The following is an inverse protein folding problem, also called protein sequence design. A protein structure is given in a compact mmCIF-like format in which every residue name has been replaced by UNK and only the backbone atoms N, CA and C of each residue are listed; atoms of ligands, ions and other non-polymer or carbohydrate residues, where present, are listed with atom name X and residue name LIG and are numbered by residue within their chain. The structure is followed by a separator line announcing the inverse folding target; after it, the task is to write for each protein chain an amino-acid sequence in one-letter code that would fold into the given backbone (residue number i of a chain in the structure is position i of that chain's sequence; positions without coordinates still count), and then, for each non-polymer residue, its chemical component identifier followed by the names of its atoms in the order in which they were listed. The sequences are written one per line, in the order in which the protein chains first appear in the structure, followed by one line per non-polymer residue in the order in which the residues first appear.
data_IF_235956185251
#
_entry.id   IF_235956185251
#
_cell.length_a   1.000
_cell.length_b   1.000
_cell.length_c   1.000
_cell.angle_alpha   90.00
_cell.angle_beta   90.00
_cell.angle_gamma   90.00
#
_symmetry.space_group_name_H-M   'P 1'
#
loop_
_entity.id
_entity.type
_entity.pdbx_description
1 polymer ?
#
# COMPACT_ATOMS: atom_id res chain seq x y z
N UNK A 1 3.17 -12.19 -23.67
CA UNK A 1 3.19 -11.31 -22.82
C UNK A 1 3.80 -12.06 -21.67
N UNK A 2 4.52 -11.37 -21.32
CA UNK A 2 5.20 -11.34 -19.99
C UNK A 2 4.43 -11.38 -18.66
N UNK A 3 4.01 -12.13 -17.95
CA UNK A 3 3.10 -12.08 -16.73
C UNK A 3 3.60 -11.68 -15.52
N UNK A 4 4.20 -10.30 -15.80
CA UNK A 4 5.25 -9.85 -14.48
C UNK A 4 4.30 -9.13 -13.20
N UNK A 5 4.46 -10.17 -12.28
CA UNK A 5 3.45 -9.74 -11.13
C UNK A 5 3.91 -8.79 -10.58
N UNK A 6 3.00 -7.57 -9.99
CA UNK A 6 4.01 -6.23 -9.72
C UNK A 6 3.00 -5.81 -8.52
N UNK A 7 3.37 -4.74 -8.27
CA UNK A 7 2.29 -4.52 -6.57
C UNK A 7 1.00 -3.84 -7.02
N UNK A 8 0.84 -3.68 -8.05
CA UNK A 8 -0.63 -3.14 -8.77
C UNK A 8 -1.58 -4.54 -9.27
N UNK A 9 -1.05 -5.42 -9.19
CA UNK A 9 -1.56 -6.81 -9.46
C UNK A 9 -2.10 -7.61 -8.31
N UNK A 10 -3.85 -7.46 -8.72
CA UNK A 10 -4.28 -8.43 -7.25
C UNK A 10 -4.11 -9.56 -7.01
N UNK A 11 -3.79 -10.31 -7.73
CA UNK A 11 -3.48 -11.56 -7.58
C UNK A 11 -2.05 -11.83 -7.29
N UNK A 12 -0.97 -10.98 -7.63
CA UNK A 12 0.51 -10.75 -6.89
C UNK A 12 0.06 -10.44 -5.19
N UNK A 13 -0.77 -9.61 -4.52
CA UNK A 13 -0.87 -9.12 -3.48
C UNK A 13 -1.51 -10.39 -2.81
N UNK A 14 -2.57 -11.15 -3.33
CA UNK A 14 -3.48 -12.27 -2.96
C UNK A 14 -2.55 -13.49 -2.44
N UNK A 15 -1.34 -13.80 -3.35
CA UNK A 15 -0.42 -14.64 -3.24
C UNK A 15 0.51 -14.51 -2.11
N UNK A 16 0.51 -12.99 -1.96
CA UNK A 16 1.48 -12.86 -0.60
C UNK A 16 0.95 -12.64 0.34
N UNK A 17 -0.70 -12.51 0.30
CA UNK A 17 -1.45 -12.55 1.53
C UNK A 17 -1.30 -14.40 1.79
N UNK A 18 -1.30 -14.91 1.08
CA UNK A 18 -1.93 -16.67 1.54
C UNK A 18 -0.88 -17.25 1.83
N UNK A 19 0.45 -16.62 1.64
CA UNK A 19 1.96 -17.22 2.13
C UNK A 19 2.10 -16.42 3.99
N UNK A 20 1.23 -15.80 4.15
CA UNK A 20 0.82 -15.47 5.34
C UNK A 20 0.55 -16.24 6.20
N UNK A 21 -0.68 -17.09 5.52
CA UNK A 21 -1.44 -18.17 6.31
C UNK A 21 -0.59 -19.49 6.48
N UNK A 22 0.15 -19.80 5.35
CA UNK A 22 1.14 -20.99 5.40
C UNK A 22 2.71 -20.94 5.95
N UNK A 23 3.30 -19.30 6.31
CA UNK A 23 4.71 -19.32 6.12
C UNK A 23 4.99 -18.70 7.85
N UNK A 24 6.08 -19.46 8.07
CA UNK A 24 7.14 -19.05 8.89
C UNK A 24 6.52 -17.25 9.60
N UNK A 25 5.94 -16.88 10.47
CA UNK A 25 5.86 -15.91 11.19
C UNK A 25 6.59 -14.91 10.57
N UNK A 26 8.18 -14.66 11.10
CA UNK A 26 9.05 -13.78 10.47
C UNK A 26 9.09 -13.20 9.05
N UNK A 27 9.25 -14.47 8.35
CA UNK A 27 9.62 -14.06 7.00
C UNK A 27 8.49 -13.38 6.92
N UNK A 28 7.56 -14.14 6.35
CA UNK A 28 6.05 -13.57 6.18
C UNK A 28 5.81 -12.19 6.81
N UNK A 29 6.09 -11.76 7.61
CA UNK A 29 5.43 -10.53 7.94
C UNK A 29 6.78 -9.42 7.52
N UNK A 30 7.49 -9.95 6.89
CA UNK A 30 8.41 -8.93 6.28
C UNK A 30 7.99 -8.95 5.18
N UNK A 31 7.52 -9.94 4.03
CA UNK A 31 6.91 -10.33 2.64
C UNK A 31 5.96 -9.08 2.89
N UNK A 32 4.98 -9.39 3.89
CA UNK A 32 3.47 -8.80 4.08
C UNK A 32 4.19 -7.22 4.06
N UNK A 33 5.11 -6.64 4.81
CA UNK A 33 5.54 -5.32 5.30
C UNK A 33 6.42 -4.65 3.73
N UNK A 34 6.95 -5.34 2.84
CA UNK A 34 7.18 -4.98 1.55
C UNK A 34 5.98 -4.89 0.94
N UNK A 35 5.06 -5.99 0.75
CA UNK A 35 4.29 -6.19 -0.39
C UNK A 35 3.08 -4.40 0.36
N UNK A 36 2.97 -4.09 1.71
CA UNK A 36 2.19 -3.20 2.18
C UNK A 36 3.07 -1.97 1.06
N UNK A 37 4.01 -1.57 1.28
CA UNK A 37 5.09 -0.50 1.16
C UNK A 37 4.95 -0.30 -1.03
N UNK A 38 4.75 -1.95 -1.52
CA UNK A 38 3.87 -1.20 -2.93
C UNK A 38 3.25 -0.97 -2.64
N UNK A 39 2.27 -1.77 -2.34
CA UNK A 39 0.76 -0.91 -2.76
C UNK A 39 0.38 0.44 -2.09
N UNK A 40 1.01 0.61 -1.02
CA UNK A 40 0.56 2.25 -0.73
C UNK A 40 1.74 3.26 -1.76
N UNK A 41 2.61 2.65 -2.57
CA UNK A 41 3.11 3.83 -3.53
C UNK A 41 2.69 3.76 -4.63
N UNK A 42 1.31 2.24 -4.83
CA UNK A 42 0.67 2.80 -6.02
C UNK A 42 -0.50 3.30 -6.09
N UNK A 43 -1.15 3.32 -4.55
CA UNK A 43 -2.19 3.94 -3.97
C UNK A 43 -1.90 5.72 -4.26
N UNK A 44 -0.50 5.85 -3.99
CA UNK A 44 -0.17 7.54 -4.29
C UNK A 44 0.52 7.92 -5.14
N UNK A 45 0.37 6.63 -6.25
CA UNK A 45 0.59 7.15 -7.99
C UNK A 45 -0.52 7.50 -8.65
N UNK A 46 -1.49 6.84 -7.90
CA UNK A 46 -3.34 7.03 -8.18
C UNK A 46 -3.77 8.36 -7.84
N UNK A 47 -3.54 8.58 -6.92
CA UNK A 47 -3.63 9.90 -6.16
C UNK A 47 -2.88 11.04 -7.26
N UNK A 48 -2.00 11.32 -7.25
CA UNK A 48 -1.25 11.81 -8.15
C UNK A 48 -2.11 12.30 -9.58
N UNK A 49 -2.24 10.79 -9.92
CA UNK A 49 -2.82 11.05 -11.26
C UNK A 49 -4.38 11.50 -11.05
N UNK A 50 -5.08 11.27 -10.09
CA UNK A 50 -6.22 11.40 -10.01
C UNK A 50 -6.41 13.53 -9.87
N UNK A 51 -4.89 13.94 -8.90
CA UNK A 51 -5.41 15.31 -9.06
C UNK A 51 -4.38 16.11 -9.82
N UNK A 52 -3.99 15.25 -10.70
CA UNK A 52 -3.47 15.86 -11.97
C UNK A 52 -4.40 16.26 -13.26
N UNK A 53 -5.55 15.12 -12.98
CA UNK A 53 -6.28 15.14 -13.99
C UNK A 53 -7.59 15.98 -13.71
N UNK A 54 -8.18 16.14 -12.24
CA UNK A 54 -8.81 17.16 -11.45
C UNK A 54 -8.31 18.39 -12.41
N UNK A 55 -6.88 18.75 -12.06
CA UNK A 55 -6.52 20.20 -12.68
C UNK A 55 -6.53 20.35 -14.11
N UNK A 56 -6.25 19.20 -14.47
CA UNK A 56 -6.77 19.17 -16.05
C UNK A 56 -7.90 19.50 -16.72
N UNK A 57 -8.85 18.95 -15.36
CA UNK A 57 -10.61 19.24 -16.25
C UNK A 57 -10.68 21.00 -16.47
N UNK A 58 -10.47 21.20 -16.24
CA UNK A 58 -10.68 22.76 -16.11
C UNK A 58 -10.67 23.00 -17.34
N UNK A 59 -9.39 22.49 -18.28
CA UNK A 59 -9.07 22.99 -19.18
C UNK A 59 -9.63 21.53 -20.68
N UNK A 60 -9.75 20.88 -20.22
CA UNK A 60 -9.79 19.87 -21.61
C UNK A 60 -11.56 19.35 -21.26
N UNK A 61 -12.23 19.44 -21.77
CA UNK A 61 -14.09 19.31 -21.68
C UNK A 61 -14.15 17.36 -21.76
N UNK A 62 -12.91 16.79 -22.66
CA UNK A 62 -13.14 15.38 -22.57
C UNK A 62 -12.24 14.61 -21.06
N UNK A 63 -11.96 15.39 -20.05
CA UNK A 63 -11.97 15.23 -18.78
C UNK A 63 -12.60 15.06 -17.52
N UNK A 64 -14.20 15.85 -18.17
CA UNK A 64 -14.98 16.75 -17.58
C UNK A 64 -16.41 15.42 -17.02
N UNK A 65 -16.66 16.04 -16.06
CA UNK A 65 -18.36 14.75 -16.07
C UNK A 65 -17.69 13.21 -14.82
N UNK A 66 -16.19 13.32 -14.38
CA UNK A 66 -15.75 12.75 -13.27
C UNK A 66 -15.51 13.62 -12.14
N UNK A 67 -15.82 12.27 -11.11
CA UNK A 67 -16.12 13.06 -9.66
C UNK A 67 -14.22 12.66 -9.26
N UNK A 68 -13.78 13.79 -9.43
CA UNK A 68 -12.38 13.75 -9.42
C UNK A 68 -11.83 13.86 -7.89
N UNK A 69 -12.99 14.39 -6.66
CA UNK A 69 -12.53 14.78 -5.34
C UNK A 69 -13.24 13.64 -4.85
N UNK A 70 -14.27 12.52 -5.46
CA UNK A 70 -14.61 11.35 -4.79
C UNK A 70 -13.26 9.94 -5.03
N UNK A 71 -12.76 10.72 -6.24
CA UNK A 71 -11.80 9.62 -6.15
C UNK A 71 -10.35 9.89 -5.39
N UNK A 72 -10.09 11.15 -5.41
CA UNK A 72 -9.06 11.61 -4.16
C UNK A 72 -9.48 11.03 -3.14
N UNK A 73 -10.51 11.29 -2.42
CA UNK A 73 -10.60 10.96 -0.90
C UNK A 73 -10.82 9.53 -0.89
N UNK A 74 -11.25 8.76 -1.83
CA UNK A 74 -11.13 7.17 -1.70
C UNK A 74 -9.56 7.15 -2.28
N UNK A 75 -8.88 7.19 -2.60
CA UNK A 75 -7.36 7.31 -2.41
C UNK A 75 -6.84 7.41 -1.60
N UNK A 76 -6.79 8.65 -0.93
CA UNK A 76 -6.53 9.41 0.86
C UNK A 76 -6.95 8.27 1.74
N UNK A 77 -7.78 7.77 1.48
CA UNK A 77 -8.80 6.49 2.83
C UNK A 77 -7.83 5.11 2.43
N UNK A 78 -8.09 4.96 1.31
CA UNK A 78 -6.90 3.83 1.17
C UNK A 78 -5.43 3.75 1.65
N UNK A 79 -4.83 4.66 1.20
CA UNK A 79 -3.54 5.04 1.70
C UNK A 79 -3.59 4.95 3.11
N UNK A 80 -4.82 5.66 3.60
CA UNK A 80 -4.17 5.88 5.07
C UNK A 80 -4.69 4.58 6.29
N UNK A 81 -5.22 3.67 5.37
CA UNK A 81 -5.64 2.48 5.83
C UNK A 81 -4.46 1.41 5.86
N UNK A 82 -3.61 1.74 4.70
CA UNK A 82 -2.56 0.67 4.58
C UNK A 82 -1.45 0.98 5.28
N UNK A 83 -1.49 2.28 5.04
CA UNK A 83 -0.45 3.10 5.73
C UNK A 83 -0.29 2.46 7.46
N UNK A 84 -1.72 2.13 8.24
CA UNK A 84 -1.96 2.27 9.89
C UNK A 84 -1.32 0.59 9.76
N UNK A 85 -2.31 -0.39 8.35
CA UNK A 85 -1.20 -1.55 8.83
C UNK A 85 0.17 -2.04 8.75
N UNK A 86 0.82 -0.75 7.66
CA UNK A 86 2.23 -1.44 7.94
C UNK A 86 2.57 -0.64 9.00
N UNK A 87 2.81 0.39 9.83
CA UNK A 87 3.22 0.66 10.83
C UNK A 87 2.75 -0.54 11.64
N UNK A 88 1.48 -0.82 12.08
CA UNK A 88 1.57 -2.24 12.88
C UNK A 88 2.35 -3.15 12.72
N UNK A 89 2.67 -3.55 11.24
CA UNK A 89 3.65 -4.47 11.18
C UNK A 89 5.15 -4.25 11.44
N UNK A 90 5.44 -2.59 11.11
CA UNK A 90 6.98 -2.21 11.60
C UNK A 90 7.18 -3.00 13.06
N UNK A 91 6.40 -2.86 13.76
CA UNK A 91 6.58 -3.02 15.45
C UNK A 91 6.48 -4.85 15.67
N UNK A 92 5.87 -5.57 14.70
CA UNK A 92 6.01 -6.58 14.73
C UNK A 92 7.17 -7.41 14.19
N UNK A 93 7.66 -6.87 12.89
CA UNK A 93 8.84 -7.08 11.40
C UNK A 93 10.14 -6.98 12.04
N UNK A 94 10.36 -5.73 13.00
CA UNK A 94 11.53 -4.56 13.57
C UNK A 94 11.78 -4.97 15.14
N UNK A 95 10.68 -5.08 15.78
CA UNK A 95 10.68 -4.77 17.31
C UNK A 95 11.39 -6.53 17.78
N UNK A 96 10.43 -7.44 16.86
CA UNK A 96 11.00 -8.79 17.18
C UNK A 96 12.24 -8.89 17.41
N UNK A 97 12.96 -8.54 16.46
CA UNK A 97 14.28 -8.68 16.19
C UNK A 97 15.21 -8.61 17.43
N UNK A 98 15.22 -7.42 18.34
CA UNK A 98 15.27 -6.92 19.07
C UNK A 98 14.40 -6.66 20.42
N UNK A 99 13.71 -7.67 20.93
CA UNK A 99 12.86 -7.36 21.89
C UNK A 99 13.25 -6.88 23.22
N UNK A 100 14.32 -7.67 23.82
CA UNK A 100 15.09 -6.76 25.13
C UNK A 100 15.39 -5.32 24.14
N UNK A 101 15.88 -5.20 23.67
CA UNK A 101 16.56 -3.72 23.38
C UNK A 101 15.43 -3.15 23.00
N UNK A 102 14.37 -3.18 22.98
CA UNK A 102 13.36 -2.74 22.82
C UNK A 102 12.92 -2.04 24.21
N UNK A 103 13.05 -3.14 25.26
CA UNK A 103 12.05 -3.01 26.25
C UNK A 103 13.26 -2.31 27.47
N UNK A 104 14.28 -2.26 27.09
CA UNK A 104 15.17 -1.37 27.79
C UNK A 104 15.53 0.27 27.51
N UNK A 105 14.63 0.62 26.09
CA UNK A 105 14.99 1.98 25.87
C UNK A 105 13.94 2.54 26.96
N UNK A 106 14.47 3.34 27.60
CA UNK A 106 13.45 4.29 28.46
C UNK A 106 13.66 5.53 28.57
#
# INVERSE_FOLDING_TARGET
VVESKTANDPGWVAEKLTQVKLGAADSVSFEIFEALELVELGIRGKLQMWRALALASAADERLRGVDYQKLIARAEAQYAAVEARRLLLVASVFGRAHPSHLGQVN
#
